data_IF_033971791167
#
_entry.id   IF_033971791167
#
_cell.length_a   1.000
_cell.length_b   1.000
_cell.length_c   1.000
_cell.angle_alpha   90.00
_cell.angle_beta   90.00
_cell.angle_gamma   90.00
#
_symmetry.space_group_name_H-M   'P 1'
#
loop_
_entity.id
_entity.type
_entity.pdbx_description
1 polymer ?
#
# COMPACT_ATOMS: atom_id res chain seq x y z
N UNK A 1 26.47 41.31 7.44
CA UNK A 1 25.59 40.49 7.86
C UNK A 1 25.32 39.43 7.52
N UNK A 2 25.89 38.07 7.80
CA UNK A 2 24.82 36.57 6.74
C UNK A 2 23.70 36.15 7.68
N UNK A 3 22.27 36.13 6.98
CA UNK A 3 21.42 35.01 7.83
C UNK A 3 21.22 34.30 7.10
N UNK A 4 21.10 33.24 7.24
CA UNK A 4 20.99 32.14 6.17
C UNK A 4 20.09 30.68 7.43
N UNK A 5 19.15 30.28 6.78
CA UNK A 5 18.45 29.60 7.32
C UNK A 5 16.88 30.15 7.37
N UNK A 6 16.08 29.68 6.73
CA UNK A 6 15.28 28.11 7.09
C UNK A 6 14.32 27.89 6.03
N UNK A 7 15.03 26.99 5.00
CA UNK A 7 14.92 25.65 5.02
C UNK A 7 13.67 24.99 4.83
N UNK A 8 13.53 24.49 3.78
CA UNK A 8 12.22 24.04 2.93
C UNK A 8 11.23 23.10 3.73
N UNK A 9 10.19 23.88 3.99
CA UNK A 9 8.50 23.04 4.38
C UNK A 9 8.30 22.23 2.58
N UNK A 10 8.97 21.58 2.71
CA UNK A 10 8.47 20.58 1.44
C UNK A 10 7.54 19.58 1.90
N UNK A 11 6.45 19.82 1.88
CA UNK A 11 4.87 19.12 2.10
C UNK A 11 5.48 18.01 0.98
N UNK A 12 5.90 17.04 0.91
CA UNK A 12 5.95 15.79 0.34
C UNK A 12 4.39 15.39 0.73
N UNK A 13 3.03 15.67 0.38
CA UNK A 13 1.80 14.62 0.06
C UNK A 13 2.20 13.53 -0.59
N UNK A 14 3.64 12.84 -0.50
CA UNK A 14 2.82 11.50 -0.65
C UNK A 14 1.84 10.56 -0.25
N UNK A 15 0.64 10.71 -1.03
CA UNK A 15 -0.13 9.53 -0.19
C UNK A 15 0.48 8.78 0.42
N UNK A 16 -0.70 8.59 1.80
CA UNK A 16 0.34 7.53 2.94
C UNK A 16 -0.53 6.50 2.59
N UNK A 17 0.62 5.63 2.20
CA UNK A 17 -0.16 4.14 1.97
C UNK A 17 -0.67 3.71 3.49
N UNK A 18 -1.90 3.30 3.49
CA UNK A 18 -2.91 3.02 4.53
C UNK A 18 -3.30 1.81 4.01
N UNK A 19 -3.40 1.22 4.83
CA UNK A 19 -4.87 -0.05 5.12
C UNK A 19 -5.47 0.08 6.02
N UNK A 20 -6.78 -0.88 6.28
CA UNK A 20 -7.70 -0.97 7.07
C UNK A 20 -7.61 -1.97 8.06
N UNK A 21 -7.31 -2.74 9.34
CA UNK A 21 -7.81 -4.09 9.88
C UNK A 21 -8.06 -4.83 9.30
N UNK A 22 -9.28 -5.05 8.44
CA UNK A 22 -9.68 -5.80 7.85
C UNK A 22 -9.42 -6.78 6.17
N UNK A 23 -8.86 -5.00 5.48
CA UNK A 23 -8.02 -5.54 4.39
C UNK A 23 -6.39 -5.71 4.66
N UNK A 24 -5.53 -5.55 5.53
CA UNK A 24 -4.56 -6.06 6.08
C UNK A 24 -4.47 -7.17 6.75
N UNK A 25 -5.45 -7.60 7.62
CA UNK A 25 -5.69 -9.49 7.87
C UNK A 25 -6.07 -10.20 6.73
N UNK A 26 -6.99 -9.75 5.69
CA UNK A 26 -7.05 -10.35 4.51
C UNK A 26 -5.94 -10.48 3.23
N UNK A 27 -5.20 -9.58 3.29
CA UNK A 27 -4.13 -9.34 2.65
C UNK A 27 -2.67 -10.43 2.89
N UNK A 28 -2.77 -10.48 4.34
CA UNK A 28 -1.74 -11.15 5.06
C UNK A 28 -1.97 -12.20 5.62
N UNK A 29 -3.01 -13.15 5.50
CA UNK A 29 -3.40 -14.34 6.01
C UNK A 29 -2.88 -15.65 5.15
N UNK A 30 -2.80 -15.06 3.60
CA UNK A 30 -2.31 -16.52 2.62
C UNK A 30 -0.59 -15.85 2.55
N UNK A 31 0.06 -14.70 3.19
CA UNK A 31 0.94 -14.03 2.69
C UNK A 31 2.33 -14.28 3.51
N UNK A 32 3.63 -15.32 3.09
CA UNK A 32 4.56 -15.99 3.46
C UNK A 32 5.32 -15.38 4.00
N UNK A 33 5.05 -14.59 5.11
CA UNK A 33 6.39 -13.59 5.61
C UNK A 33 6.07 -14.03 7.00
N UNK A 34 7.64 -13.84 7.83
CA UNK A 34 7.93 -13.51 9.12
C UNK A 34 7.35 -12.61 10.11
N UNK A 35 6.65 -12.92 11.10
CA UNK A 35 6.45 -12.11 12.17
C UNK A 35 6.79 -10.84 12.44
N UNK A 36 7.60 -10.49 12.39
CA UNK A 36 8.59 -8.92 12.43
C UNK A 36 8.10 -8.12 11.05
N UNK A 37 8.35 -8.89 10.34
CA UNK A 37 7.53 -8.25 9.09
C UNK A 37 5.97 -7.65 8.92
N UNK A 38 5.43 -8.61 9.40
CA UNK A 38 3.95 -7.96 9.78
C UNK A 38 4.03 -6.88 10.94
N UNK A 39 4.55 -7.41 12.03
CA UNK A 39 5.18 -6.40 12.43
C UNK A 39 5.04 -5.02 12.64
N UNK A 40 5.92 -4.78 11.78
CA UNK A 40 6.19 -3.70 11.55
C UNK A 40 5.42 -2.95 9.96
N UNK A 41 5.01 -3.69 8.89
CA UNK A 41 3.69 -3.67 8.11
C UNK A 41 2.22 -3.19 8.17
N UNK A 42 2.38 -3.63 9.33
CA UNK A 42 1.36 -3.45 10.73
C UNK A 42 1.06 -1.90 10.81
N UNK A 43 2.34 -1.44 11.60
CA UNK A 43 2.26 -0.36 12.91
C UNK A 43 2.52 0.89 11.39
N UNK A 44 2.99 0.56 9.86
CA UNK A 44 3.20 1.24 9.52
C UNK A 44 1.95 1.71 8.67
N UNK A 45 1.13 0.50 7.92
CA UNK A 45 0.43 0.87 7.06
C UNK A 45 -1.04 0.79 7.71
N UNK A 46 -1.32 0.40 8.94
CA UNK A 46 -2.93 0.63 9.89
C UNK A 46 -2.47 1.35 10.62
N UNK A 47 -1.33 1.36 11.66
CA UNK A 47 -1.09 2.17 12.69
C UNK A 47 -0.65 4.04 12.42
N UNK A 48 -0.15 3.77 10.79
CA UNK A 48 0.33 4.87 10.90
C UNK A 48 1.83 5.20 11.44
N UNK A 49 2.36 4.96 12.10
CA UNK A 49 3.74 4.76 12.59
C UNK A 49 4.47 5.11 11.30
N UNK A 50 5.62 6.12 11.54
CA UNK A 50 6.72 6.34 10.66
C UNK A 50 7.67 5.39 10.23
N UNK A 51 8.23 4.80 9.16
CA UNK A 51 8.99 4.02 9.01
C UNK A 51 10.54 4.19 9.70
N UNK A 52 10.72 5.28 10.05
CA UNK A 52 11.83 5.71 11.12
C UNK A 52 11.85 4.86 12.53
N UNK A 53 10.60 5.30 12.83
CA UNK A 53 10.75 4.27 14.08
C UNK A 53 10.89 3.36 14.62
N UNK A 54 10.47 1.93 13.44
CA UNK A 54 10.69 0.71 12.68
C UNK A 54 12.34 0.16 13.03
N UNK A 55 12.69 1.73 12.79
CA UNK A 55 14.45 1.73 11.71
C UNK A 55 15.38 1.60 13.42
N UNK A 56 14.90 2.96 14.20
CA UNK A 56 15.42 3.10 15.47
C UNK A 56 15.37 2.22 16.32
N UNK A 57 13.63 1.33 16.40
CA UNK A 57 13.59 0.50 17.69
C UNK A 57 13.72 -0.66 17.34
N UNK A 58 13.93 -1.32 16.25
CA UNK A 58 14.40 -2.72 15.94
C UNK A 58 15.93 -2.53 15.77
N UNK A 59 16.60 -1.34 15.45
CA UNK A 59 18.09 -1.35 14.74
C UNK A 59 18.17 -2.12 13.54
N UNK A 60 17.04 -2.05 13.01
CA UNK A 60 17.36 -2.68 11.59
C UNK A 60 17.36 -1.68 10.22
N UNK A 61 18.28 -1.67 9.25
CA UNK A 61 18.32 -0.71 8.20
C UNK A 61 16.92 -0.26 7.44
N UNK A 62 16.85 1.04 6.99
CA UNK A 62 15.75 1.58 6.39
C UNK A 62 15.09 0.87 4.73
N UNK A 63 16.05 0.52 4.60
CA UNK A 63 16.03 -0.91 3.10
C UNK A 63 14.88 -1.76 3.67
N UNK A 64 15.27 -2.79 4.93
CA UNK A 64 14.78 -3.78 5.36
C UNK A 64 13.38 -3.45 5.83
N UNK A 65 13.01 -2.22 6.66
CA UNK A 65 11.67 -1.70 6.73
C UNK A 65 11.01 -1.34 5.58
N UNK A 66 11.35 -0.25 4.58
CA UNK A 66 11.03 -0.75 3.59
C UNK A 66 10.40 -1.86 2.47
N UNK A 67 11.40 -2.68 2.53
CA UNK A 67 11.11 -3.73 1.86
C UNK A 67 9.96 -4.71 2.86
N UNK A 68 9.98 -4.98 4.10
CA UNK A 68 8.76 -5.45 4.99
C UNK A 68 7.33 -4.38 4.47
N UNK A 69 7.56 -3.15 4.62
CA UNK A 69 5.85 -2.31 4.21
C UNK A 69 5.49 -2.90 2.73
N UNK A 70 6.51 -2.83 1.54
CA UNK A 70 6.10 -2.58 0.42
C UNK A 70 5.91 -4.40 0.27
N UNK A 71 6.43 -5.52 0.30
CA UNK A 71 6.04 -6.79 0.43
C UNK A 71 4.18 -7.12 1.27
N UNK A 72 3.45 -6.35 1.93
CA UNK A 72 2.39 -6.39 2.62
C UNK A 72 1.40 -5.77 1.39
N UNK A 73 2.02 -4.35 0.76
CA UNK A 73 1.35 -3.20 0.28
C UNK A 73 1.18 -3.85 -1.06
N UNK A 74 2.30 -4.69 -1.91
CA UNK A 74 2.46 -5.37 -3.41
C UNK A 74 1.23 -6.49 -3.46
N UNK A 75 1.39 -7.18 -1.87
CA UNK A 75 0.12 -8.60 -2.24
C UNK A 75 -1.31 -7.68 -1.88
N UNK A 76 -1.04 -6.36 -1.40
CA UNK A 76 -2.84 -5.79 -1.14
C UNK A 76 -3.28 -5.40 -3.13
N UNK A 77 -1.84 -4.74 -3.18
CA UNK A 77 -2.09 -4.31 -4.79
C UNK A 77 -2.35 -5.81 -5.60
N UNK A 78 -2.27 -7.13 -5.54
CA UNK A 78 -2.69 -8.18 -5.81
C UNK A 78 -3.91 -9.14 -5.58
N UNK A 79 -4.46 -8.52 -4.48
CA UNK A 79 -5.10 -8.57 -3.41
C UNK A 79 -6.65 -8.51 -4.34
N UNK A 80 -7.97 -9.14 -4.83
CA UNK A 80 -8.69 -9.33 -5.49
C UNK A 80 -10.38 -9.20 -4.43
N UNK A 81 -10.69 -7.94 -4.14
CA UNK A 81 -12.20 -7.68 -3.15
C UNK A 81 -12.58 -9.13 -3.14
N UNK A 82 -13.45 -9.23 -2.30
CA UNK A 82 -14.34 -9.87 -1.60
C UNK A 82 -15.78 -10.24 -2.53
N UNK A 83 -15.99 -10.39 -3.50
CA UNK A 83 -17.28 -10.78 -4.71
C UNK A 83 -16.52 -10.07 -6.08
N UNK A 84 -15.18 -9.65 -6.03
CA UNK A 84 -14.89 -9.75 -7.42
C UNK A 84 -13.99 -10.89 -7.66
N UNK A 85 -13.81 -10.82 -8.79
CA UNK A 85 -12.88 -11.79 -9.52
C UNK A 85 -11.70 -10.99 -11.05
N UNK A 86 -10.38 -11.26 -10.53
CA UNK A 86 -9.46 -10.60 -11.55
C UNK A 86 -9.12 -11.56 -12.73
N UNK A 87 -9.46 -11.39 -14.14
CA UNK A 87 -9.40 -12.35 -15.19
C UNK A 87 -8.43 -11.20 -16.15
N UNK A 88 -8.14 -12.03 -16.99
CA UNK A 88 -7.26 -11.63 -17.78
C UNK A 88 -7.86 -12.48 -19.12
N UNK A 89 -7.98 -11.13 -20.66
CA UNK A 89 -8.87 -12.09 -21.30
C UNK A 89 -8.27 -11.38 -22.89
N UNK A 90 -8.12 -12.10 -24.21
CA UNK A 90 -7.98 -11.19 -25.05
C UNK A 90 -9.25 -11.19 -25.86
N UNK A 91 -9.75 -9.71 -25.65
CA UNK A 91 -11.13 -9.64 -26.77
C UNK A 91 -10.89 -8.40 -28.05
N UNK A 92 -12.19 -8.35 -29.11
CA UNK A 92 -11.87 -7.24 -29.50
C UNK A 92 -12.28 -5.67 -28.88
N UNK A 93 -11.32 -4.84 -29.27
CA UNK A 93 -11.25 -3.24 -29.21
C UNK A 93 -12.61 -3.25 -28.68
N UNK A 94 -13.58 -3.10 -29.00
CA UNK A 94 -15.38 -2.28 -28.88
C UNK A 94 -15.34 -3.19 -27.27
N UNK A 95 -15.14 -4.56 -27.12
CA UNK A 95 -15.32 -5.19 -25.75
C UNK A 95 -14.67 -4.44 -25.04
N UNK A 96 -13.59 -4.83 -25.08
CA UNK A 96 -12.36 -4.32 -24.20
C UNK A 96 -12.78 -3.02 -23.91
N UNK A 97 -13.44 -1.58 -24.44
CA UNK A 97 -13.55 -0.77 -23.78
C UNK A 97 -14.96 -0.77 -23.27
N UNK A 98 -16.02 -1.74 -23.09
CA UNK A 98 -17.29 -1.78 -22.48
C UNK A 98 -16.47 -2.64 -20.89
N UNK A 99 -15.84 -3.29 -20.84
CA UNK A 99 -14.53 -4.28 -19.51
C UNK A 99 -14.27 -3.05 -18.96
N UNK A 100 -13.59 -2.25 -20.28
CA UNK A 100 -12.81 -0.90 -19.30
C UNK A 100 -13.77 0.05 -18.60
N UNK A 101 -14.83 0.75 -19.32
CA UNK A 101 -15.91 1.48 -18.47
C UNK A 101 -16.32 0.25 -17.04
N UNK A 102 -16.54 -0.63 -17.04
CA UNK A 102 -16.85 -1.57 -15.81
C UNK A 102 -15.98 -1.70 -14.89
N UNK A 103 -14.78 -1.68 -15.08
CA UNK A 103 -13.51 -1.60 -14.27
C UNK A 103 -13.43 -0.02 -13.43
N UNK A 104 -13.84 1.14 -14.03
CA UNK A 104 -13.75 2.12 -13.59
C UNK A 104 -14.73 2.64 -12.60
N UNK A 105 -15.89 2.21 -13.37
CA UNK A 105 -17.42 1.94 -12.59
C UNK A 105 -17.06 1.51 -11.21
N UNK A 106 -16.55 0.32 -11.19
CA UNK A 106 -16.24 -0.44 -9.75
C UNK A 106 -15.21 0.00 -9.13
N UNK A 107 -14.54 1.02 -9.48
CA UNK A 107 -13.58 1.57 -8.49
C UNK A 107 -14.35 2.76 -7.94
N UNK A 108 -14.89 3.38 -8.58
CA UNK A 108 -15.79 4.58 -7.82
C UNK A 108 -16.87 4.66 -7.04
N UNK A 109 -17.68 2.92 -6.98
CA UNK A 109 -18.35 2.75 -6.29
C UNK A 109 -17.66 1.52 -4.66
N UNK A 110 -16.28 1.69 -4.79
CA UNK A 110 -15.07 1.27 -3.67
C UNK A 110 -14.82 2.14 -3.29
N UNK A 111 -15.07 3.77 -3.54
CA UNK A 111 -14.29 4.95 -2.94
C UNK A 111 -15.31 5.65 -2.36
N UNK A 112 -16.57 5.36 -2.48
CA UNK A 112 -17.66 6.03 -2.14
C UNK A 112 -18.46 5.16 -0.87
#
# INVERSE_FOLDING_TARGET
MHVAKTGDEKSEKSEKKRLTNEVFARVTRSLNVGKQTLDIAYGVLVEGRPQKYFVETLDISRGAVSQAVNRVWDAYKQEVPDGFVRIEVVLPERQAFIVKKWADEAKRKQEE
#
